data_IF_586394965678
#
_entry.id   IF_586394965678
#
_cell.length_a   1.000
_cell.length_b   1.000
_cell.length_c   1.000
_cell.angle_alpha   90.00
_cell.angle_beta   90.00
_cell.angle_gamma   90.00
#
_symmetry.space_group_name_H-M   'P 1'
#
loop_
_entity.id
_entity.type
_entity.pdbx_description
1 polymer ?
#
# COMPACT_ATOMS: atom_id res chain seq x y z
N UNK A 1 -9.97 -9.22 -22.47
CA UNK A 1 -9.40 -10.00 -22.07
C UNK A 1 -9.97 -9.37 -20.47
N UNK A 2 -10.13 -10.39 -19.76
CA UNK A 2 -10.70 -9.81 -18.14
C UNK A 2 -9.61 -9.74 -17.17
N UNK A 3 -9.62 -8.42 -16.57
CA UNK A 3 -8.42 -7.99 -15.96
C UNK A 3 -9.16 -8.59 -14.74
N UNK A 4 -8.34 -9.40 -13.85
CA UNK A 4 -8.25 -9.59 -12.64
C UNK A 4 -8.21 -8.49 -12.05
N UNK A 5 -9.23 -8.36 -11.07
CA UNK A 5 -9.33 -7.15 -10.05
C UNK A 5 -8.81 -7.55 -9.06
N UNK A 6 -7.45 -7.18 -8.53
CA UNK A 6 -6.91 -7.32 -7.82
C UNK A 6 -6.27 -5.77 -6.36
N UNK A 7 -6.65 -6.05 -5.30
CA UNK A 7 -6.39 -4.92 -4.34
C UNK A 7 -5.40 -5.32 -3.31
N UNK A 8 -4.44 -4.48 -3.19
CA UNK A 8 -3.23 -4.52 -2.52
C UNK A 8 -3.67 -3.78 -1.18
N UNK A 9 -3.54 -4.90 0.11
CA UNK A 9 -3.66 -4.31 1.31
C UNK A 9 -2.73 -4.87 2.23
N UNK A 10 -1.76 -3.57 2.78
CA UNK A 10 -0.78 -3.31 3.71
C UNK A 10 -1.04 -3.12 4.83
N UNK A 11 -0.79 -3.89 5.60
CA UNK A 11 -1.17 -3.71 7.47
C UNK A 11 0.52 -3.00 7.42
N UNK A 12 0.27 -1.81 8.19
CA UNK A 12 1.23 -1.17 9.06
C UNK A 12 1.18 -0.46 10.55
N UNK A 13 2.50 -1.41 11.26
CA UNK A 13 2.20 0.19 12.86
C UNK A 13 3.98 0.29 12.90
N UNK A 14 4.18 0.93 12.56
CA UNK A 14 5.56 2.11 13.32
C UNK A 14 6.19 1.92 11.58
N UNK A 15 5.70 2.16 10.76
CA UNK A 15 6.67 2.09 9.26
C UNK A 15 6.89 3.09 8.37
N UNK A 16 6.28 4.66 9.26
CA UNK A 16 6.80 5.85 8.34
C UNK A 16 7.85 5.91 7.70
N UNK A 17 9.24 5.27 8.19
CA UNK A 17 9.88 5.57 7.14
C UNK A 17 10.40 4.37 5.87
N UNK A 18 9.30 3.71 5.76
CA UNK A 18 9.34 2.46 4.89
C UNK A 18 8.60 2.47 3.89
N UNK A 19 6.85 3.16 4.40
CA UNK A 19 5.42 2.98 4.27
C UNK A 19 5.52 3.68 2.57
N UNK A 20 6.10 4.84 2.60
CA UNK A 20 6.29 5.41 1.58
C UNK A 20 6.56 4.92 0.25
N UNK A 21 7.72 4.46 0.18
CA UNK A 21 8.73 3.30 -0.55
C UNK A 21 7.85 2.57 -1.05
N UNK A 22 7.11 1.81 -0.38
CA UNK A 22 6.47 0.35 -0.77
C UNK A 22 5.07 0.87 -1.34
N UNK A 23 4.31 2.48 -0.81
CA UNK A 23 3.73 2.47 -1.73
C UNK A 23 3.86 2.99 -3.03
N UNK A 24 5.16 3.84 -3.54
CA UNK A 24 5.51 4.30 -4.10
C UNK A 24 6.18 3.33 -5.62
N UNK A 25 6.17 2.41 -4.73
CA UNK A 25 7.00 1.18 -5.55
C UNK A 25 5.46 0.71 -6.50
N UNK A 26 4.61 0.04 -5.22
CA UNK A 26 3.51 0.11 -6.20
C UNK A 26 2.45 0.57 -7.01
N UNK A 27 2.54 2.15 -6.64
CA UNK A 27 1.56 3.05 -7.73
C UNK A 27 2.55 2.97 -8.95
N UNK A 28 3.44 2.92 -8.85
CA UNK A 28 4.48 2.84 -10.27
C UNK A 28 3.85 1.59 -10.74
N UNK A 29 4.11 0.75 -10.23
CA UNK A 29 4.04 -0.73 -10.85
C UNK A 29 2.39 -0.77 -11.26
N UNK A 30 1.63 -0.50 -10.81
CA UNK A 30 0.53 -1.09 -10.90
C UNK A 30 -0.58 0.25 -10.94
N UNK A 31 -0.39 0.69 -11.70
CA UNK A 31 -1.60 2.44 -11.70
C UNK A 31 -2.39 2.70 -11.85
N UNK A 32 -3.19 1.42 -11.91
CA UNK A 32 -4.65 1.10 -12.35
C UNK A 32 -5.41 0.23 -11.10
N UNK A 33 -4.54 0.15 -10.02
CA UNK A 33 -4.65 -0.97 -9.18
C UNK A 33 -5.09 -0.54 -7.61
N UNK A 34 -6.07 -0.49 -7.16
CA UNK A 34 -6.59 -0.28 -5.61
C UNK A 34 -5.55 -0.59 -4.63
N UNK A 35 -4.89 0.22 -3.80
CA UNK A 35 -3.81 0.14 -2.89
C UNK A 35 -4.21 0.81 -1.28
N UNK A 36 -4.76 -0.29 -0.46
CA UNK A 36 -5.14 -0.31 1.26
C UNK A 36 -4.15 -0.26 1.95
N UNK A 37 -3.65 0.65 2.65
CA UNK A 37 -2.66 1.13 3.61
C UNK A 37 -3.72 0.72 4.71
N UNK A 38 -3.54 -0.22 5.48
CA UNK A 38 -4.28 -0.38 6.96
C UNK A 38 -3.74 0.17 8.07
N UNK A 39 -3.80 1.19 8.88
CA UNK A 39 -2.82 1.93 9.82
C UNK A 39 -3.05 0.81 11.39
N UNK A 40 -1.94 -0.40 11.60
CA UNK A 40 -2.57 -1.37 13.10
C UNK A 40 -2.39 -0.39 14.27
N UNK A 41 -2.68 0.80 14.29
CA UNK A 41 -2.40 1.67 15.58
C UNK A 41 -0.94 1.90 15.77
N UNK A 42 -0.30 2.84 14.85
CA UNK A 42 1.39 3.03 14.75
C UNK A 42 0.83 4.59 15.66
N UNK A 43 1.95 4.90 16.67
CA UNK A 43 2.15 5.69 17.47
C UNK A 43 2.80 7.22 17.25
N UNK A 44 3.98 6.76 15.82
CA UNK A 44 4.72 7.34 15.37
C UNK A 44 4.07 8.29 14.27
N UNK A 45 5.17 9.86 13.85
CA UNK A 45 4.33 10.60 12.81
C UNK A 45 5.17 10.64 11.66
#
# INVERSE_FOLDING_TARGET
MNVEKISFVIPAYNEGKTIAAVVTQLTNKFPEREILVVNDGSDEY
#
